data_IF_648341154265
#
_entry.id   IF_648341154265
#
_cell.length_a   1.000
_cell.length_b   1.000
_cell.length_c   1.000
_cell.angle_alpha   90.00
_cell.angle_beta   90.00
_cell.angle_gamma   90.00
#
_symmetry.space_group_name_H-M   'P 1'
#
loop_
_entity.id
_entity.type
_entity.pdbx_description
1 polymer ?
#
# COMPACT_ATOMS: atom_id res chain seq x y z
N UNK A 1 30.01 21.60 -24.24
CA UNK A 1 28.42 21.62 -23.98
C UNK A 1 27.52 21.64 -25.42
N UNK A 2 27.95 21.27 -26.48
CA UNK A 2 27.08 21.62 -27.87
C UNK A 2 26.54 20.24 -28.04
N UNK A 3 26.96 18.87 -27.21
CA UNK A 3 26.41 17.94 -28.03
C UNK A 3 25.04 17.50 -27.35
N UNK A 4 24.57 18.13 -26.67
CA UNK A 4 23.16 18.08 -25.59
C UNK A 4 21.59 18.16 -26.23
N UNK A 5 22.11 19.15 -27.45
CA UNK A 5 21.04 19.84 -28.20
C UNK A 5 20.76 19.20 -29.39
N UNK A 6 21.23 17.99 -29.78
CA UNK A 6 21.47 17.41 -31.21
C UNK A 6 20.14 16.09 -30.73
N UNK A 7 20.01 15.47 -29.32
CA UNK A 7 19.31 14.59 -29.12
C UNK A 7 17.89 14.87 -28.94
N UNK A 8 17.70 15.80 -28.77
CA UNK A 8 15.76 16.92 -28.49
C UNK A 8 15.11 16.78 -29.87
N UNK A 9 15.82 17.06 -30.65
CA UNK A 9 15.70 17.30 -32.07
C UNK A 9 14.82 15.63 -32.75
N UNK A 10 16.00 14.88 -32.72
CA UNK A 10 15.59 13.44 -33.27
C UNK A 10 14.07 12.57 -32.28
N UNK A 11 13.34 13.06 -31.38
CA UNK A 11 12.29 12.27 -30.65
C UNK A 11 10.82 13.18 -31.33
N UNK A 12 11.04 13.92 -32.13
CA UNK A 12 9.68 14.76 -32.79
C UNK A 12 9.36 13.65 -33.87
N UNK A 13 9.83 13.07 -34.42
CA UNK A 13 9.15 12.33 -35.66
C UNK A 13 8.74 11.17 -35.58
N UNK A 14 8.28 10.26 -34.53
CA UNK A 14 7.85 8.91 -34.81
C UNK A 14 6.39 8.79 -34.09
N UNK A 15 5.22 9.91 -34.56
CA UNK A 15 4.53 9.63 -33.92
C UNK A 15 3.24 9.33 -35.03
N UNK A 16 3.51 8.37 -35.61
CA UNK A 16 2.15 7.98 -36.56
C UNK A 16 0.63 6.70 -35.99
N UNK A 17 -0.11 7.65 -36.11
CA UNK A 17 -1.68 7.21 -35.69
C UNK A 17 -1.84 5.85 -35.65
N UNK A 18 -3.23 5.61 -34.86
CA UNK A 18 -3.94 5.10 -35.02
C UNK A 18 -5.13 5.56 -34.47
N UNK A 19 -6.27 5.98 -35.14
CA UNK A 19 -7.69 6.57 -35.02
C UNK A 19 -8.56 5.11 -34.49
N UNK A 20 -9.16 4.84 -33.64
CA UNK A 20 -9.88 3.45 -33.63
C UNK A 20 -10.92 4.16 -32.72
N UNK A 21 -12.08 4.02 -33.25
CA UNK A 21 -13.62 4.43 -33.17
C UNK A 21 -14.26 4.31 -31.98
N UNK A 22 -14.63 5.48 -31.16
CA UNK A 22 -15.48 5.32 -30.23
C UNK A 22 -16.93 5.37 -29.98
N UNK A 23 -17.64 4.06 -30.23
CA UNK A 23 -18.98 3.53 -30.25
C UNK A 23 -19.79 4.51 -29.11
N UNK A 24 -20.83 5.12 -29.39
CA UNK A 24 -21.89 6.08 -28.56
C UNK A 24 -22.62 4.75 -27.68
N UNK A 25 -22.32 5.16 -26.00
CA UNK A 25 -23.52 4.54 -25.53
C UNK A 25 -24.70 5.89 -25.27
N UNK A 26 -25.64 5.25 -25.92
CA UNK A 26 -26.88 6.42 -25.70
C UNK A 26 -27.75 5.80 -24.11
N UNK A 27 -27.74 7.10 -23.29
CA UNK A 27 -28.61 6.95 -22.15
C UNK A 27 -29.47 7.90 -21.95
N UNK A 28 -30.88 6.71 -21.92
CA UNK A 28 -32.20 7.10 -22.30
C UNK A 28 -32.55 7.38 -21.01
N UNK A 29 -33.39 8.51 -20.96
CA UNK A 29 -33.30 9.28 -19.78
C UNK A 29 -35.07 8.96 -19.75
N UNK A 30 -35.64 8.14 -18.77
CA UNK A 30 -37.48 8.47 -18.14
C UNK A 30 -37.14 9.07 -16.78
N UNK A 31 -37.33 9.78 -16.09
CA UNK A 31 -38.89 10.62 -15.83
C UNK A 31 -39.38 9.89 -14.89
N UNK A 32 -40.58 10.85 -14.27
CA UNK A 32 -40.82 11.14 -13.26
C UNK A 32 -41.32 10.67 -12.14
N UNK A 33 -41.41 10.86 -10.89
CA UNK A 33 -41.92 10.72 -9.94
C UNK A 33 -41.88 11.52 -8.67
N UNK A 34 -43.07 11.75 -8.83
CA UNK A 34 -43.84 13.16 -8.11
C UNK A 34 -44.55 12.58 -6.44
N UNK A 35 -44.20 13.36 -5.54
CA UNK A 35 -45.07 13.34 -4.16
C UNK A 35 -44.99 12.21 -3.38
N UNK A 36 -45.15 12.74 -1.68
CA UNK A 36 -45.69 13.27 -0.91
C UNK A 36 -45.08 13.52 -0.01
N UNK A 37 -45.78 14.93 1.16
CA UNK A 37 -45.59 15.84 1.76
C UNK A 37 -45.68 15.05 3.40
N UNK A 38 -45.05 14.83 4.33
CA UNK A 38 -45.89 14.81 5.89
C UNK A 38 -44.90 13.62 6.22
N UNK A 39 -44.76 14.42 7.80
CA UNK A 39 -44.97 15.03 8.86
C UNK A 39 -43.96 15.11 9.73
N UNK A 40 -44.18 15.92 10.92
CA UNK A 40 -43.40 16.44 11.96
C UNK A 40 -42.82 15.30 12.75
N UNK A 41 -41.90 14.86 13.28
CA UNK A 41 -40.99 14.23 14.37
C UNK A 41 -39.83 15.04 15.06
N UNK A 42 -39.58 14.92 16.38
CA UNK A 42 -39.14 15.72 17.28
C UNK A 42 -37.44 15.86 16.65
N UNK A 43 -36.43 16.65 17.05
CA UNK A 43 -35.41 16.33 17.35
C UNK A 43 -35.00 15.56 18.43
N UNK A 44 -34.34 14.25 18.28
CA UNK A 44 -33.29 13.64 19.04
C UNK A 44 -32.32 13.67 18.71
N UNK A 45 -31.32 14.28 20.02
CA UNK A 45 -30.14 14.62 19.70
C UNK A 45 -28.92 13.26 19.99
N UNK A 46 -29.08 13.15 18.90
CA UNK A 46 -27.99 11.82 18.97
C UNK A 46 -27.07 11.99 19.29
N UNK A 47 -26.18 11.71 20.24
CA UNK A 47 -24.64 11.92 20.71
C UNK A 47 -24.09 11.04 19.62
N UNK A 48 -23.51 11.65 18.57
CA UNK A 48 -22.54 10.92 17.54
C UNK A 48 -20.80 10.47 18.72
N UNK A 49 -20.67 9.61 19.51
CA UNK A 49 -19.86 9.13 19.78
C UNK A 49 -18.81 8.53 18.72
N UNK A 50 -17.90 9.16 18.26
CA UNK A 50 -17.15 8.80 17.09
C UNK A 50 -16.00 8.28 18.23
N UNK A 51 -16.50 6.39 18.10
CA UNK A 51 -15.20 5.90 18.76
C UNK A 51 -14.66 5.05 17.54
N UNK A 52 -14.17 6.14 16.63
CA UNK A 52 -13.26 5.73 16.10
C UNK A 52 -11.49 5.35 16.44
N UNK A 53 -11.64 3.71 16.88
CA UNK A 53 -10.90 3.19 17.96
C UNK A 53 -9.78 2.87 16.38
N UNK A 54 -9.24 4.20 16.16
CA UNK A 54 -7.74 4.32 15.52
C UNK A 54 -7.02 3.57 16.59
N UNK A 55 -6.74 2.51 15.77
CA UNK A 55 -5.38 1.08 16.35
C UNK A 55 -3.86 2.64 16.18
N UNK A 56 -3.69 2.98 17.05
CA UNK A 56 -2.71 3.53 17.69
C UNK A 56 -1.91 4.03 16.23
N UNK A 57 -1.95 5.45 15.44
CA UNK A 57 -1.39 5.90 14.14
C UNK A 57 0.08 6.59 15.08
N UNK A 58 1.13 5.36 15.78
CA UNK A 58 2.27 5.67 16.33
C UNK A 58 3.36 5.12 15.37
N UNK A 59 2.87 5.12 13.62
CA UNK A 59 3.74 4.82 12.73
C UNK A 59 4.56 5.56 12.24
N UNK A 60 4.92 6.72 12.45
CA UNK A 60 5.81 7.80 11.41
C UNK A 60 7.47 8.44 12.25
N UNK A 61 7.10 8.22 13.98
CA UNK A 61 8.64 8.52 14.56
C UNK A 61 9.36 7.09 14.78
N UNK A 62 8.90 6.32 13.99
CA UNK A 62 9.87 5.27 14.24
C UNK A 62 11.46 5.32 13.57
N UNK A 63 12.80 5.01 14.60
CA UNK A 63 13.66 5.80 13.70
C UNK A 63 14.10 5.12 12.72
N UNK A 64 15.03 5.46 11.72
CA UNK A 64 15.22 4.52 9.98
C UNK A 64 15.80 3.44 10.19
N UNK A 65 16.28 2.86 11.28
CA UNK A 65 16.93 1.41 11.06
C UNK A 65 15.29 0.80 11.41
N UNK A 66 14.82 0.95 12.03
CA UNK A 66 13.29 0.21 11.98
C UNK A 66 12.25 -0.23 10.57
N UNK A 67 12.18 1.12 10.10
CA UNK A 67 11.72 0.80 8.55
C UNK A 67 12.65 -0.21 7.46
N UNK A 68 14.17 0.34 7.75
CA UNK A 68 14.77 -0.70 6.73
C UNK A 68 14.64 -1.88 6.99
N UNK A 69 14.61 -2.29 8.43
CA UNK A 69 14.19 -3.97 8.41
C UNK A 69 13.09 -4.50 7.91
N UNK A 70 11.62 -3.80 8.27
CA UNK A 70 10.59 -3.84 7.76
C UNK A 70 10.65 -4.37 5.66
N UNK A 71 11.60 -3.61 5.44
CA UNK A 71 11.55 -3.25 4.35
C UNK A 71 12.03 -4.82 3.34
N UNK A 72 13.35 -4.93 4.27
CA UNK A 72 14.17 -6.48 3.43
C UNK A 72 13.34 -7.97 3.47
N UNK A 73 12.19 -7.36 4.69
CA UNK A 73 11.41 -8.60 4.60
C UNK A 73 9.96 -8.61 3.54
N UNK A 74 10.13 -7.57 2.93
CA UNK A 74 9.15 -7.56 2.36
C UNK A 74 9.89 -8.44 0.62
N UNK A 75 10.32 -8.58 0.42
CA UNK A 75 11.25 -8.84 -0.83
C UNK A 75 11.76 -10.37 -0.46
N UNK A 76 12.20 -10.65 0.90
CA UNK A 76 12.71 -11.81 1.15
C UNK A 76 11.72 -13.11 0.84
N UNK A 77 12.37 -14.16 0.24
CA UNK A 77 11.87 -15.48 -0.33
C UNK A 77 11.98 -16.25 0.51
N UNK A 78 11.27 -16.76 1.76
CA UNK A 78 11.29 -17.84 2.62
C UNK A 78 10.79 -19.44 2.41
N UNK A 79 11.86 -19.73 2.38
CA UNK A 79 10.81 -21.67 2.51
C UNK A 79 10.83 -22.41 3.77
N UNK A 80 9.48 -22.83 3.28
CA UNK A 80 8.71 -23.54 4.88
C UNK A 80 9.95 -24.46 5.16
N UNK A 81 10.50 -25.15 6.09
CA UNK A 81 10.66 -26.08 6.65
C UNK A 81 10.00 -27.43 6.64
N UNK A 82 9.10 -26.96 6.85
CA UNK A 82 8.08 -27.72 6.72
C UNK A 82 7.28 -28.67 5.66
N UNK A 83 7.04 -27.82 4.64
CA UNK A 83 6.46 -28.55 3.24
C UNK A 83 7.20 -27.73 2.33
N UNK A 84 8.24 -26.95 2.38
CA UNK A 84 9.14 -26.69 1.22
C UNK A 84 9.21 -25.76 0.37
N UNK A 85 7.42 -25.45 1.03
CA UNK A 85 6.54 -24.03 -0.06
C UNK A 85 7.35 -22.76 0.24
N UNK A 86 7.64 -22.15 -0.77
CA UNK A 86 8.39 -20.99 -1.25
C UNK A 86 7.00 -19.40 -0.68
N UNK A 87 7.43 -19.04 0.18
CA UNK A 87 6.50 -17.79 0.42
C UNK A 87 7.39 -16.65 -0.07
N UNK A 88 6.72 -15.52 -0.68
CA UNK A 88 7.11 -14.07 -0.81
C UNK A 88 6.98 -13.23 -0.10
N UNK A 89 7.48 -12.72 0.32
CA UNK A 89 6.49 -11.24 0.96
C UNK A 89 6.82 -11.15 2.84
N UNK A 90 5.86 -10.24 2.99
CA UNK A 90 5.78 -9.43 4.75
C UNK A 90 5.60 -10.43 5.63
N UNK A 91 6.09 -10.68 6.84
CA UNK A 91 5.57 -11.91 8.00
C UNK A 91 3.74 -12.19 7.83
N UNK A 92 3.36 -11.17 7.22
CA UNK A 92 1.22 -11.67 6.92
C UNK A 92 1.43 -12.90 6.69
N UNK A 93 1.90 -12.84 5.19
CA UNK A 93 2.25 -14.35 4.52
C UNK A 93 2.62 -15.60 4.96
N UNK A 94 3.43 -15.25 5.75
CA UNK A 94 4.27 -16.06 6.92
C UNK A 94 3.43 -16.71 7.69
N UNK A 95 2.94 -16.01 8.50
CA UNK A 95 1.56 -16.27 9.51
C UNK A 95 0.55 -16.89 9.23
N UNK A 96 0.01 -16.36 8.02
CA UNK A 96 -1.13 -17.28 7.26
C UNK A 96 -0.83 -18.87 6.79
N UNK A 97 0.53 -18.73 6.24
CA UNK A 97 1.15 -20.38 6.10
C UNK A 97 0.97 -20.57 7.07
N UNK A 98 2.09 -20.04 8.09
CA UNK A 98 2.19 -20.82 9.40
C UNK A 98 0.07 -21.65 9.80
N UNK A 99 -0.68 -20.79 9.98
CA UNK A 99 -1.91 -20.58 10.30
C UNK A 99 -2.49 -22.44 9.51
N UNK A 100 -2.08 -22.15 7.99
CA UNK A 100 -2.83 -23.71 7.47
C UNK A 100 -1.84 -25.11 8.39
N UNK A 101 -0.44 -24.92 8.87
CA UNK A 101 -0.14 -25.88 9.58
C UNK A 101 -0.48 -26.13 10.91
N UNK A 102 -0.85 -25.49 11.45
CA UNK A 102 -1.16 -25.03 13.02
C UNK A 102 -2.62 -25.47 12.88
N UNK A 103 -3.32 -25.45 11.97
CA UNK A 103 -5.28 -25.40 11.91
C UNK A 103 -5.52 -24.27 12.54
N UNK A 104 -4.98 -22.72 12.29
CA UNK A 104 -5.27 -21.92 13.32
C UNK A 104 -6.11 -21.21 13.22
N UNK A 105 -7.56 -21.84 13.26
CA UNK A 105 -8.99 -21.53 12.88
C UNK A 105 -9.91 -20.67 14.01
N UNK A 106 -10.87 -19.85 13.27
CA UNK A 106 -11.12 -19.12 14.16
C UNK A 106 -12.73 -19.07 14.52
N UNK A 107 -13.33 -19.92 15.76
CA UNK A 107 -15.13 -20.39 15.86
C UNK A 107 -15.80 -19.20 15.73
N UNK A 108 -16.79 -19.79 14.64
CA UNK A 108 -17.96 -18.73 14.07
C UNK A 108 -18.99 -18.08 15.20
N UNK A 109 -18.70 -16.78 15.61
CA UNK A 109 -19.46 -16.64 16.69
C UNK A 109 -21.14 -16.65 16.59
N UNK A 110 -21.48 -16.78 15.73
CA UNK A 110 -23.02 -16.68 14.81
C UNK A 110 -23.52 -18.09 15.70
N UNK A 111 -24.82 -17.62 16.14
CA UNK A 111 -25.54 -18.99 17.03
C UNK A 111 -25.77 -19.72 15.73
N UNK A 112 -25.60 -21.05 15.79
CA UNK A 112 -26.01 -22.55 15.40
C UNK A 112 -24.97 -22.37 14.19
N UNK A 113 -23.96 -21.82 13.86
CA UNK A 113 -22.69 -21.56 12.80
C UNK A 113 -21.69 -22.42 13.77
N UNK A 114 -21.43 -23.49 13.23
CA UNK A 114 -20.43 -24.79 13.55
C UNK A 114 -19.04 -24.67 12.63
N UNK A 115 -18.73 -23.57 11.87
CA UNK A 115 -17.79 -23.15 10.87
C UNK A 115 -16.58 -22.57 11.46
N UNK A 116 -15.49 -23.32 11.50
CA UNK A 116 -14.36 -22.52 11.73
C UNK A 116 -13.59 -22.36 10.76
N UNK A 117 -13.52 -20.90 10.39
CA UNK A 117 -12.66 -20.45 8.85
C UNK A 117 -11.12 -20.29 9.21
N UNK A 118 -10.32 -20.71 8.46
CA UNK A 118 -9.14 -19.47 9.28
C UNK A 118 -9.37 -18.45 9.06
N UNK A 119 -7.97 -17.75 10.06
CA UNK A 119 -8.53 -16.23 10.33
C UNK A 119 -7.84 -15.35 9.14
N UNK A 120 -7.27 -15.65 8.19
CA UNK A 120 -7.51 -14.92 7.17
C UNK A 120 -8.60 -14.83 5.92
N UNK A 121 -9.74 -16.12 6.43
CA UNK A 121 -11.19 -16.19 5.26
C UNK A 121 -12.27 -15.69 6.61
N UNK A 122 -11.94 -15.49 7.89
CA UNK A 122 -13.18 -15.17 8.71
C UNK A 122 -13.79 -14.38 8.22
N UNK A 123 -13.13 -13.59 7.80
CA UNK A 123 -14.01 -12.15 7.43
C UNK A 123 -14.95 -12.57 6.09
N UNK A 124 -14.48 -13.08 5.08
CA UNK A 124 -15.28 -13.88 4.02
C UNK A 124 -16.09 -14.54 4.61
N UNK A 125 -15.77 -15.47 5.46
CA UNK A 125 -16.74 -16.50 5.82
C UNK A 125 -17.85 -15.48 6.22
N UNK A 126 -17.69 -14.73 7.36
CA UNK A 126 -18.88 -13.62 7.76
C UNK A 126 -20.01 -12.94 6.96
N UNK A 127 -18.94 -12.57 5.61
CA UNK A 127 -19.67 -12.27 4.75
C UNK A 127 -20.68 -12.75 3.65
N UNK A 128 -20.11 -13.63 3.63
CA UNK A 128 -20.77 -14.93 2.43
C UNK A 128 -21.97 -15.57 2.99
N UNK A 129 -22.03 -15.95 4.14
CA UNK A 129 -22.54 -17.15 4.80
C UNK A 129 -23.89 -16.54 5.87
N UNK A 130 -23.37 -15.47 6.54
CA UNK A 130 -24.28 -14.72 7.63
C UNK A 130 -24.37 -13.52 6.99
N UNK A 131 -24.34 -12.57 5.83
CA UNK A 131 -24.43 -11.50 5.31
C UNK A 131 -24.40 -10.19 6.20
N UNK A 132 -23.46 -10.65 7.20
CA UNK A 132 -23.04 -9.53 8.25
C UNK A 132 -21.06 -9.40 8.29
N UNK A 133 -20.82 -8.30 8.78
CA UNK A 133 -19.39 -7.88 9.01
C UNK A 133 -18.52 -7.90 10.67
N UNK A 134 -17.87 -7.38 10.74
CA UNK A 134 -16.77 -7.54 11.66
C UNK A 134 -17.53 -6.46 12.46
N UNK A 135 -18.21 -5.34 12.36
CA UNK A 135 -18.68 -4.39 13.09
C UNK A 135 -20.40 -4.60 13.59
N UNK A 136 -20.67 -5.37 13.22
CA UNK A 136 -22.34 -5.43 12.77
C UNK A 136 -22.79 -6.42 13.95
N UNK A 137 -21.07 -7.45 14.39
CA UNK A 137 -21.36 -8.51 15.45
C UNK A 137 -21.46 -7.72 16.84
N UNK A 138 -22.34 -8.29 17.80
CA UNK A 138 -22.09 -7.85 19.18
C UNK A 138 -20.97 -7.42 19.85
N UNK A 139 -20.75 -6.68 21.03
CA UNK A 139 -19.51 -6.38 21.47
C UNK A 139 -19.15 -7.92 22.21
N UNK A 140 -19.67 -8.30 22.99
CA UNK A 140 -18.92 -9.60 23.59
C UNK A 140 -18.51 -10.57 22.14
N UNK A 141 -19.03 -10.58 20.69
CA UNK A 141 -18.76 -11.70 20.29
C UNK A 141 -17.35 -10.66 19.73
N UNK A 142 -17.23 -9.88 19.31
CA UNK A 142 -16.03 -8.95 18.76
C UNK A 142 -14.95 -9.04 19.64
N UNK A 143 -14.88 -9.22 21.33
CA UNK A 143 -14.17 -9.96 22.16
C UNK A 143 -13.50 -10.89 22.03
N UNK A 144 -14.60 -11.94 21.87
CA UNK A 144 -14.05 -13.06 21.65
C UNK A 144 -13.20 -13.04 20.42
N UNK A 145 -13.70 -13.13 19.31
CA UNK A 145 -13.05 -13.13 18.10
C UNK A 145 -12.33 -12.19 18.42
N UNK A 146 -11.82 -11.58 19.18
CA UNK A 146 -10.69 -10.42 18.67
C UNK A 146 -9.25 -11.49 19.75
N UNK A 147 -10.01 -12.01 20.73
CA UNK A 147 -8.73 -12.73 21.85
C UNK A 147 -8.72 -14.22 20.92
N UNK A 148 -9.39 -14.45 20.46
CA UNK A 148 -9.14 -15.66 19.09
C UNK A 148 -8.04 -15.42 18.72
N UNK A 149 -8.06 -14.22 17.23
CA UNK A 149 -6.95 -14.01 16.54
C UNK A 149 -6.03 -13.51 17.77
N UNK A 150 -5.79 -12.77 18.35
CA UNK A 150 -4.79 -12.58 19.35
C UNK A 150 -4.41 -13.94 19.77
N UNK A 151 -4.90 -15.16 20.29
CA UNK A 151 -4.27 -16.22 20.42
C UNK A 151 -3.08 -16.89 19.11
N UNK A 152 -4.13 -16.80 18.31
CA UNK A 152 -3.64 -17.01 16.74
C UNK A 152 -2.30 -16.70 16.28
N UNK A 153 -2.67 -15.28 16.72
CA UNK A 153 -1.19 -14.70 16.57
C UNK A 153 -0.23 -15.04 16.98
N UNK A 154 -0.15 -15.31 18.76
CA UNK A 154 0.89 -15.73 19.40
C UNK A 154 1.55 -16.90 19.09
N UNK A 155 0.57 -17.67 18.37
CA UNK A 155 1.05 -19.08 18.21
C UNK A 155 2.02 -18.71 17.23
N UNK A 156 1.11 -18.28 16.13
CA UNK A 156 2.30 -17.70 14.91
C UNK A 156 3.26 -17.33 15.08
N UNK A 157 3.92 -16.41 15.68
CA UNK A 157 5.17 -15.93 16.10
C UNK A 157 6.42 -16.97 16.90
N UNK A 158 5.21 -17.84 17.84
CA UNK A 158 5.79 -19.21 18.23
C UNK A 158 6.56 -20.01 17.57
N UNK A 159 5.41 -20.36 16.65
CA UNK A 159 5.89 -21.51 15.06
C UNK A 159 6.69 -20.76 13.90
N UNK A 160 7.16 -19.57 14.14
CA UNK A 160 8.11 -18.96 12.95
C UNK A 160 9.37 -19.95 13.08
N UNK A 161 9.87 -19.69 13.92
CA UNK A 161 10.94 -20.50 14.10
C UNK A 161 10.80 -22.08 13.46
N UNK A 162 10.10 -22.64 13.68
CA UNK A 162 9.85 -24.03 13.03
C UNK A 162 9.63 -24.13 11.49
N UNK A 163 8.76 -23.02 11.13
CA UNK A 163 8.58 -22.99 9.91
C UNK A 163 9.16 -22.50 8.85
N UNK A 164 10.26 -20.87 9.41
CA UNK A 164 10.88 -20.49 9.21
C UNK A 164 12.29 -19.88 9.27
N UNK A 165 13.07 -20.94 9.70
CA UNK A 165 14.14 -20.54 10.73
C UNK A 165 15.24 -19.40 9.30
N UNK A 166 16.10 -18.64 10.06
CA UNK A 166 16.79 -17.58 9.75
C UNK A 166 17.11 -18.65 8.27
N UNK A 167 18.16 -20.00 8.17
CA UNK A 167 18.73 -20.54 7.69
C UNK A 167 17.87 -20.68 6.23
N UNK A 168 16.46 -20.41 6.32
CA UNK A 168 15.35 -21.39 5.14
C UNK A 168 14.84 -19.98 4.60
N UNK A 169 16.31 -18.80 4.10
CA UNK A 169 15.57 -17.15 3.45
C UNK A 169 16.10 -17.86 2.38
N UNK A 170 15.74 -17.68 1.68
CA UNK A 170 16.20 -18.29 0.15
C UNK A 170 16.72 -17.40 -0.62
N UNK A 171 17.06 -16.06 0.00
CA UNK A 171 17.59 -15.06 -0.71
C UNK A 171 16.96 -14.03 -1.12
N UNK A 172 17.07 -12.55 -1.00
CA UNK A 172 16.68 -11.61 -1.84
C UNK A 172 16.83 -11.51 -3.24
N UNK A 173 17.01 -12.32 -3.80
CA UNK A 173 17.43 -12.37 -5.59
C UNK A 173 17.19 -13.03 -6.13
N UNK A 174 16.34 -13.96 -5.65
CA UNK A 174 15.33 -14.89 -7.16
C UNK A 174 14.47 -14.13 -7.67
N UNK A 175 13.54 -12.79 -7.21
CA UNK A 175 13.13 -12.04 -7.72
C UNK A 175 13.71 -11.43 -9.04
N UNK A 176 13.88 -12.16 -10.38
CA UNK A 176 14.09 -11.93 -11.62
C UNK A 176 14.38 -11.08 -11.97
N UNK A 177 16.18 -11.30 -12.13
CA UNK A 177 16.45 -10.90 -13.34
C UNK A 177 17.53 -9.51 -13.48
N UNK A 178 17.49 -9.21 -12.51
CA UNK A 178 18.45 -7.57 -12.11
C UNK A 178 19.56 -7.66 -11.51
N UNK A 179 20.57 -7.53 -12.08
CA UNK A 179 21.93 -7.97 -10.99
C UNK A 179 21.54 -7.20 -9.50
N UNK A 180 21.93 -7.88 -8.67
CA UNK A 180 21.60 -7.12 -7.23
C UNK A 180 22.13 -5.97 -7.24
N UNK A 181 22.14 -4.87 -6.64
CA UNK A 181 21.98 -4.07 -7.13
C UNK A 181 22.44 -3.58 -6.02
N UNK A 182 23.65 -2.73 -5.32
CA UNK A 182 24.39 -2.56 -4.29
C UNK A 182 23.04 -1.22 -3.31
N UNK A 183 23.19 -1.75 -2.09
CA UNK A 183 22.28 -0.97 -1.45
C UNK A 183 23.14 0.65 -1.24
N UNK A 184 24.63 0.51 -1.52
CA UNK A 184 25.00 1.64 -1.45
C UNK A 184 25.28 2.87 -2.28
N UNK A 185 25.31 3.83 -2.19
CA UNK A 185 25.55 5.13 -3.01
C UNK A 185 26.52 5.37 -2.95
N UNK A 186 27.15 5.16 -4.75
CA UNK A 186 28.62 5.11 -5.28
C UNK A 186 29.10 6.89 -4.80
N UNK A 187 28.48 7.39 -4.84
CA UNK A 187 28.56 9.03 -4.80
C UNK A 187 29.12 9.34 -3.19
N UNK A 188 28.28 8.81 -2.24
CA UNK A 188 28.13 9.39 -0.83
C UNK A 188 28.07 8.40 -0.26
N UNK A 189 28.13 6.94 -0.44
CA UNK A 189 28.27 5.89 0.77
C UNK A 189 27.10 5.57 1.52
N UNK A 190 25.71 6.24 1.29
CA UNK A 190 24.83 6.20 1.78
C UNK A 190 23.82 4.94 1.55
N UNK A 191 23.73 4.01 2.61
CA UNK A 191 22.91 2.73 2.14
C UNK A 191 21.45 3.04 2.20
N UNK A 192 20.79 2.96 1.25
CA UNK A 192 19.37 3.40 0.45
C UNK A 192 19.06 1.50 0.00
N UNK A 193 18.01 1.46 0.77
CA UNK A 193 17.50 -0.60 0.57
C UNK A 193 17.03 -0.22 -1.33
N UNK A 194 15.30 0.68 -0.47
CA UNK A 194 13.99 0.75 -1.54
C UNK A 194 14.57 1.40 -2.78
N UNK A 195 14.26 1.10 -4.14
CA UNK A 195 13.83 1.82 -5.23
C UNK A 195 12.99 3.25 -4.65
N UNK A 196 12.10 3.48 -4.28
CA UNK A 196 11.34 5.05 -4.35
C UNK A 196 12.37 5.83 -3.21
N UNK A 197 13.42 4.88 -2.42
CA UNK A 197 13.71 6.04 -1.40
C UNK A 197 15.29 6.19 -2.18
N UNK A 198 16.20 5.23 -2.92
CA UNK A 198 17.25 5.44 -4.10
C UNK A 198 16.76 6.56 -4.77
N UNK A 199 15.52 6.24 -5.32
CA UNK A 199 15.35 7.71 -6.31
C UNK A 199 15.24 9.08 -5.65
N UNK A 200 14.43 8.81 -4.63
CA UNK A 200 14.73 10.54 -3.63
C UNK A 200 15.86 10.69 -3.37
N UNK A 201 16.66 9.97 -3.33
CA UNK A 201 18.69 10.05 -2.71
C UNK A 201 19.31 10.84 -3.98
N UNK A 202 19.05 10.07 -5.07
CA UNK A 202 19.36 10.53 -6.44
C UNK A 202 19.12 11.64 -6.98
N UNK A 203 17.57 11.89 -6.31
CA UNK A 203 17.20 13.35 -6.95
C UNK A 203 17.69 14.61 -5.86
N UNK A 204 18.42 14.17 -4.77
CA UNK A 204 19.26 15.12 -3.57
C UNK A 204 20.41 15.14 -4.73
N UNK A 205 20.83 14.47 -4.91
CA UNK A 205 21.93 15.00 -5.84
C UNK A 205 22.26 15.44 -7.48
N UNK A 206 21.28 14.99 -7.51
CA UNK A 206 20.59 15.98 -9.20
C UNK A 206 19.55 17.40 -8.77
N UNK A 207 19.54 17.50 -7.72
CA UNK A 207 18.84 19.12 -7.23
C UNK A 207 17.12 18.65 -7.57
N UNK A 208 16.36 17.60 -8.05
CA UNK A 208 15.46 17.58 -8.66
C UNK A 208 14.42 18.04 -7.65
N UNK A 209 13.18 18.84 -8.13
CA UNK A 209 12.15 19.18 -7.23
C UNK A 209 10.92 18.83 -8.03
N UNK A 210 9.62 18.20 -7.46
CA UNK A 210 8.58 18.42 -8.05
C UNK A 210 7.44 19.46 -7.29
N UNK A 211 7.10 20.44 -7.95
CA UNK A 211 6.09 21.20 -7.61
C UNK A 211 4.63 20.90 -6.75
N UNK A 212 4.39 21.31 -6.00
CA UNK A 212 3.16 21.53 -5.31
C UNK A 212 2.01 21.43 -6.25
N UNK A 213 0.97 20.66 -6.58
CA UNK A 213 -0.15 20.17 -7.48
C UNK A 213 -1.16 21.32 -7.67
N UNK A 214 -1.27 21.81 -6.25
CA UNK A 214 -2.11 22.77 -5.27
C UNK A 214 -2.40 24.23 -6.04
N UNK A 215 -3.10 24.88 -6.66
CA UNK A 215 -3.64 25.93 -7.12
C UNK A 215 -3.05 26.49 -5.51
N UNK A 216 -2.27 27.68 -5.68
CA UNK A 216 -1.53 28.92 -5.17
C UNK A 216 -0.59 28.46 -4.26
N UNK A 217 -0.44 27.03 -3.91
CA UNK A 217 1.12 26.78 -3.10
C UNK A 217 2.81 26.38 -4.34
N UNK A 218 3.18 27.68 -3.40
CA UNK A 218 4.78 27.88 -3.78
C UNK A 218 5.84 26.46 -3.42
N UNK A 219 5.26 25.80 -2.81
CA UNK A 219 5.86 24.45 -2.46
C UNK A 219 6.59 23.48 -3.45
N UNK A 220 8.13 23.63 -3.33
CA UNK A 220 8.78 22.58 -4.29
C UNK A 220 9.46 21.61 -3.43
N UNK A 221 9.61 20.28 -3.81
CA UNK A 221 10.43 19.35 -3.17
C UNK A 221 10.31 18.15 -3.85
N UNK A 222 11.64 16.91 -3.23
CA UNK A 222 11.30 15.72 -3.73
C UNK A 222 10.28 14.94 -3.72
N UNK A 223 9.85 13.71 -4.68
CA UNK A 223 8.33 12.79 -4.39
C UNK A 223 7.67 12.81 -3.53
N UNK A 224 9.06 12.68 -2.06
CA UNK A 224 8.61 11.80 -0.95
C UNK A 224 7.89 13.30 0.44
N UNK A 225 8.70 14.18 -0.04
CA UNK A 225 8.45 15.63 0.57
C UNK A 225 7.08 15.98 0.23
N UNK A 226 6.68 16.27 -1.55
CA UNK A 226 5.49 16.72 -1.52
C UNK A 226 4.70 15.78 -1.08
N UNK A 227 4.67 14.26 -0.85
CA UNK A 227 3.62 13.70 -0.14
C UNK A 227 3.75 14.19 1.44
N UNK A 228 4.34 14.12 2.45
CA UNK A 228 4.65 14.43 3.59
C UNK A 228 3.96 16.28 3.50
N UNK A 229 4.14 17.39 2.50
CA UNK A 229 3.57 18.70 2.69
C UNK A 229 2.20 18.15 2.74
N UNK A 230 1.93 17.30 1.91
CA UNK A 230 -0.08 17.37 1.31
C UNK A 230 -0.41 17.23 3.06
N UNK A 231 -0.06 16.09 3.74
CA UNK A 231 -0.96 15.69 4.85
C UNK A 231 -0.39 17.06 6.02
N UNK A 232 0.64 17.68 5.90
CA UNK A 232 0.97 18.35 7.17
C UNK A 232 0.86 19.76 6.46
N UNK A 233 0.45 20.30 5.22
CA UNK A 233 -0.07 21.82 4.77
C UNK A 233 -1.07 22.15 4.44
N UNK A 234 -1.69 20.76 4.20
CA UNK A 234 -3.34 21.07 3.63
C UNK A 234 -4.37 19.54 4.07
N UNK A 235 -3.67 19.20 5.44
CA UNK A 235 -4.44 17.99 5.68
C UNK A 235 -4.91 17.26 4.77
N UNK A 236 -4.22 17.15 3.87
CA UNK A 236 -4.96 15.58 2.88
C UNK A 236 -4.10 14.70 2.30
N UNK A 237 -4.69 13.75 2.14
CA UNK A 237 -3.69 13.02 1.93
C UNK A 237 -3.80 12.71 0.46
N UNK A 238 -3.07 11.96 0.07
CA UNK A 238 -3.12 11.70 -1.85
C UNK A 238 -3.96 11.40 -2.72
N UNK A 239 -4.76 10.75 -1.87
CA UNK A 239 -5.62 9.64 -2.21
C UNK A 239 -7.43 10.82 -2.16
N UNK A 240 -7.00 12.14 -1.59
CA UNK A 240 -7.97 13.02 -1.32
C UNK A 240 -7.42 14.24 -2.71
N UNK A 241 -6.74 13.93 -3.31
CA UNK A 241 -6.45 15.31 -4.17
C UNK A 241 -7.47 14.93 -5.20
N UNK A 242 -7.82 16.49 -5.75
CA UNK A 242 -9.04 16.33 -6.92
C UNK A 242 -8.39 15.91 -8.35
N UNK A 243 -9.41 15.16 -8.63
CA UNK A 243 -8.47 14.67 -10.64
C UNK A 243 -7.71 15.36 -11.04
N UNK A 244 -8.10 16.49 -11.39
CA UNK A 244 -6.87 17.10 -12.24
C UNK A 244 -5.26 17.55 -11.31
N UNK A 245 -5.54 17.74 -10.13
CA UNK A 245 -4.44 17.62 -8.86
C UNK A 245 -3.73 16.89 -9.10
N UNK A 246 -4.31 15.65 -9.00
CA UNK A 246 -3.76 14.18 -9.14
C UNK A 246 -3.01 13.77 -10.09
N UNK A 247 -3.81 14.16 -11.46
CA UNK A 247 -3.00 13.88 -12.73
C UNK A 247 -1.98 14.51 -12.80
N UNK A 248 -1.76 16.27 -12.07
CA UNK A 248 -0.64 16.83 -12.19
C UNK A 248 0.47 16.31 -11.68
N UNK A 249 0.47 15.84 -10.48
CA UNK A 249 0.99 15.44 -9.52
C UNK A 249 1.97 14.20 -10.25
N UNK A 250 0.88 13.44 -10.89
CA UNK A 250 1.21 11.69 -11.35
C UNK A 250 2.46 12.04 -12.40
N UNK A 251 1.77 13.14 -13.35
CA UNK A 251 2.84 13.50 -14.53
C UNK A 251 3.84 13.84 -14.26
N UNK A 252 3.96 14.92 -13.18
CA UNK A 252 5.78 15.35 -12.41
C UNK A 252 5.90 14.45 -11.83
N UNK A 253 5.63 13.32 -11.23
CA UNK A 253 6.43 12.19 -10.82
C UNK A 253 6.70 11.42 -11.96
N UNK A 254 6.29 10.93 -12.72
CA UNK A 254 7.06 10.10 -13.68
C UNK A 254 7.66 10.56 -14.72
N UNK A 255 7.58 11.95 -14.53
CA UNK A 255 8.78 12.67 -15.64
C UNK A 255 9.68 12.93 -14.25
N UNK A 256 9.65 13.00 -13.23
CA UNK A 256 11.03 13.15 -12.15
C UNK A 256 11.72 11.88 -12.08
N UNK A 257 10.39 10.63 -11.83
CA UNK A 257 11.11 9.23 -11.76
C UNK A 257 12.20 8.59 -13.21
N UNK A 258 11.74 9.56 -14.18
CA UNK A 258 12.45 9.02 -15.58
C UNK A 258 12.98 9.79 -15.62
N UNK A 259 13.84 11.06 -15.35
CA UNK A 259 15.24 11.62 -15.23
C UNK A 259 16.09 11.01 -13.96
N UNK A 260 15.14 10.30 -13.40
CA UNK A 260 16.64 10.33 -11.78
C UNK A 260 16.81 8.58 -12.22
N UNK A 261 16.11 8.13 -13.32
CA UNK A 261 16.33 6.28 -13.41
C UNK A 261 17.37 5.98 -14.40
N UNK A 262 17.19 7.26 -15.28
CA UNK A 262 18.32 7.10 -16.21
C UNK A 262 19.55 7.67 -15.84
N UNK A 263 20.21 7.77 -14.52
CA UNK A 263 21.09 8.15 -14.11
C UNK A 263 21.46 6.82 -12.82
N UNK A 264 20.09 6.04 -12.34
CA UNK A 264 20.39 5.49 -11.36
C UNK A 264 21.72 4.15 -11.27
N UNK A 265 22.11 3.55 -12.61
CA UNK A 265 23.13 3.00 -12.72
C UNK A 265 24.63 3.41 -12.21
N UNK A 266 24.83 4.48 -12.41
CA UNK A 266 25.82 5.83 -11.71
C UNK A 266 25.71 5.89 -10.20
N UNK A 267 24.48 5.95 -9.64
CA UNK A 267 24.63 6.17 -8.05
C UNK A 267 24.69 4.50 -7.64
N UNK A 268 24.19 3.50 -7.97
CA UNK A 268 24.12 2.34 -7.19
C UNK A 268 24.05 1.23 -8.59
N UNK A 269 24.89 0.36 -8.58
CA UNK A 269 25.69 -0.80 -9.13
C UNK A 269 24.75 -1.76 -8.87
#
# INVERSE_FOLDING_TARGET
MVEYHSWLEKAKMNGTGVDRDIEQIDHGMSDEGELTKTGSAPAIMSDEEDDSFSGSNLKNDLPPRKQAKRMSELLCLWQCAVCGKKIKGNWNHRRQHIGSHEKLSVPCPIAKCTSEPLASSFRQHLKLHHKTTMQTLSTEQKADVRAQLDRNLATSIQCEMKYFPSSNLVSSSETTGKNPVSPYCKKCGSRVILLDDRRNHVAVHLNLKISCPLFGCSYTGRSQRCMKHFIKKHGMKYSELRLQENQKFKKARKEFYAKVDLVMSEYFT
#
